data_IF_184825834382
#
_entry.id   IF_184825834382
#
_cell.length_a   1.000
_cell.length_b   1.000
_cell.length_c   1.000
_cell.angle_alpha   90.00
_cell.angle_beta   90.00
_cell.angle_gamma   90.00
#
_symmetry.space_group_name_H-M   'P 1'
#
loop_
_entity.id
_entity.type
_entity.pdbx_description
1 polymer ?
#
# COMPACT_ATOMS: atom_id res chain seq x y z
N UNK A 1 2.24 6.77 -8.88
CA UNK A 1 2.36 5.28 -9.22
C UNK A 1 2.98 4.24 -8.85
N UNK A 2 2.74 3.31 -8.25
CA UNK A 2 3.70 1.77 -7.98
C UNK A 2 3.37 0.84 -8.99
N UNK A 3 4.81 0.93 -9.27
CA UNK A 3 5.65 -0.11 -10.70
C UNK A 3 5.85 -1.56 -9.78
N UNK A 4 5.30 -2.73 -10.64
CA UNK A 4 6.15 -4.30 -10.12
C UNK A 4 7.02 -4.20 -10.04
N UNK A 5 8.23 -3.51 -10.31
CA UNK A 5 9.19 -3.58 -9.89
C UNK A 5 9.76 -3.06 -8.87
N UNK A 6 9.07 -1.66 -8.19
CA UNK A 6 9.09 -1.46 -7.11
C UNK A 6 8.60 -2.35 -5.85
N UNK A 7 7.65 -2.26 -5.91
CA UNK A 7 6.70 -3.83 -5.38
C UNK A 7 7.43 -4.68 -5.23
N UNK A 8 8.31 -5.23 -6.08
CA UNK A 8 9.34 -6.82 -5.72
C UNK A 8 10.85 -6.31 -4.87
N UNK A 9 10.79 -4.73 -5.15
CA UNK A 9 12.19 -4.55 -4.05
C UNK A 9 11.83 -3.94 -2.77
N UNK A 10 10.28 -3.91 -2.60
CA UNK A 10 9.59 -3.44 -0.58
C UNK A 10 10.09 -4.64 0.06
N UNK A 11 10.99 -4.70 0.91
CA UNK A 11 11.36 -5.13 1.57
C UNK A 11 10.33 -4.99 3.09
N UNK A 12 10.11 -5.90 4.05
CA UNK A 12 9.49 -5.68 4.86
C UNK A 12 10.07 -5.04 6.04
N UNK A 13 9.03 -4.13 6.77
CA UNK A 13 9.67 -3.20 7.97
C UNK A 13 9.52 -3.58 9.63
N UNK A 14 9.87 -3.42 10.52
CA UNK A 14 9.54 -3.79 11.85
C UNK A 14 8.36 -3.53 12.43
N UNK A 15 7.15 -1.89 11.41
CA UNK A 15 6.52 -1.61 11.08
C UNK A 15 5.70 -1.40 10.27
N UNK A 16 4.25 -1.70 10.04
CA UNK A 16 3.40 -1.87 8.94
C UNK A 16 3.10 -0.61 8.39
N UNK A 17 3.68 -0.46 7.15
CA UNK A 17 3.78 0.76 6.49
C UNK A 17 3.26 0.80 4.93
N UNK A 18 2.84 1.36 4.54
CA UNK A 18 1.83 2.07 3.15
C UNK A 18 2.27 2.47 2.06
N UNK A 19 2.20 2.56 0.88
CA UNK A 19 2.97 2.91 0.02
C UNK A 19 1.95 3.00 -1.01
N UNK A 20 1.75 5.09 -0.47
CA UNK A 20 0.35 5.48 -1.55
C UNK A 20 0.28 5.44 -3.50
N UNK A 21 -0.27 4.74 -4.05
CA UNK A 21 -0.32 5.02 -5.20
C UNK A 21 -1.25 5.99 -6.06
N UNK A 22 -2.18 6.23 -7.06
CA UNK A 22 -2.71 6.80 -7.23
C UNK A 22 -4.34 6.82 -7.09
N UNK A 23 -4.94 8.06 -7.05
CA UNK A 23 -6.46 7.73 -6.66
C UNK A 23 -7.38 7.08 -5.59
N UNK A 24 -6.13 7.51 -4.37
CA UNK A 24 -6.27 6.80 -2.51
C UNK A 24 -5.85 5.13 -2.85
N UNK A 25 -5.68 4.77 -3.90
CA UNK A 25 -5.11 2.70 -3.78
C UNK A 25 -3.78 2.94 -3.33
N UNK A 26 -3.51 2.47 -2.28
CA UNK A 26 -2.11 2.29 -1.80
C UNK A 26 -1.82 0.64 -1.48
N UNK A 27 -0.72 0.41 -1.54
CA UNK A 27 -0.28 -0.92 -0.77
C UNK A 27 0.29 -1.02 0.37
N UNK A 28 -0.27 -1.90 1.42
CA UNK A 28 0.17 -1.93 2.77
C UNK A 28 0.88 -3.37 3.11
N UNK A 29 2.34 -2.86 3.61
CA UNK A 29 3.30 -4.28 3.77
C UNK A 29 3.32 -4.20 5.43
N UNK A 30 2.95 -5.74 5.84
CA UNK A 30 3.09 -5.79 7.38
C UNK A 30 4.77 -6.38 7.32
N UNK A 31 5.07 -6.42 8.70
CA UNK A 31 6.40 -7.16 8.99
C UNK A 31 6.70 -8.06 8.65
N UNK A 32 5.46 -8.81 8.83
CA UNK A 32 5.42 -10.72 8.55
C UNK A 32 5.50 -10.86 7.01
N UNK A 33 5.72 -9.80 5.51
CA UNK A 33 5.98 -9.52 4.66
C UNK A 33 4.72 -9.50 3.97
N UNK A 34 3.38 -9.74 4.52
CA UNK A 34 2.35 -9.94 3.83
C UNK A 34 1.80 -8.81 3.22
N UNK A 35 1.30 -8.92 2.12
CA UNK A 35 1.24 -7.01 1.32
C UNK A 35 -0.24 -7.34 0.78
N UNK A 36 -1.19 -6.15 1.17
CA UNK A 36 -2.49 -5.81 1.03
C UNK A 36 -2.68 -4.44 -0.25
N UNK A 37 -3.34 -4.79 -0.81
CA UNK A 37 -4.04 -3.52 -1.60
C UNK A 37 -5.30 -3.29 -1.22
N UNK A 38 -5.05 -1.71 -0.62
CA UNK A 38 -5.99 -1.19 0.04
C UNK A 38 -6.42 0.05 -0.65
N UNK A 39 -7.66 0.84 -0.81
CA UNK A 39 -8.65 1.54 -1.36
C UNK A 39 -8.56 2.76 -0.13
N UNK A 40 -8.11 4.17 -0.61
CA UNK A 40 -8.73 5.06 1.08
C UNK A 40 -9.97 5.86 -0.23
N UNK A 41 -11.10 5.13 0.11
CA UNK A 41 -12.06 5.82 -0.44
C UNK A 41 -12.88 6.82 0.57
N UNK A 42 -13.72 7.74 0.21
CA UNK A 42 -14.50 8.27 1.21
C UNK A 42 -15.98 7.88 0.58
N UNK A 43 -16.72 7.64 0.92
CA UNK A 43 -17.74 7.23 0.32
C UNK A 43 -19.40 7.98 1.73
N UNK A 44 -20.23 8.78 1.28
CA UNK A 44 -20.78 10.00 1.79
C UNK A 44 -20.12 10.97 2.06
N UNK A 45 -19.18 11.26 1.16
CA UNK A 45 -18.69 12.96 1.45
C UNK A 45 -20.08 14.09 1.16
N UNK A 46 -20.62 14.57 2.27
CA UNK A 46 -21.47 15.48 2.34
C UNK A 46 -21.05 17.01 1.94
#
# INVERSE_FOLDING_TARGET
>A
MLTDTAIKRIKPREKPFKLSDEKGLYLEVTPAGGRYWRMKYRFGGS
#
